data_IF_637669579198
#
_entry.id   IF_637669579198
#
_cell.length_a   1.000
_cell.length_b   1.000
_cell.length_c   1.000
_cell.angle_alpha   90.00
_cell.angle_beta   90.00
_cell.angle_gamma   90.00
#
_symmetry.space_group_name_H-M   'P 1'
#
loop_
_entity.id
_entity.type
_entity.pdbx_description
1 polymer ?
#
# COMPACT_ATOMS: atom_id res chain seq x y z
N UNK A 1 7.53 -10.09 18.24
CA UNK A 1 6.51 -9.59 17.35
C UNK A 1 5.12 -10.45 17.91
N UNK A 2 4.09 -9.96 18.22
CA UNK A 2 2.82 -10.64 18.17
C UNK A 2 2.42 -10.89 16.76
N UNK A 3 2.02 -12.37 16.67
CA UNK A 3 1.20 -12.85 15.62
C UNK A 3 0.26 -11.78 14.70
N UNK A 4 -0.60 -11.23 15.59
CA UNK A 4 -1.44 -10.15 15.39
C UNK A 4 -1.06 -9.20 14.77
N UNK A 5 0.39 -8.37 15.37
CA UNK A 5 0.90 -7.56 14.80
C UNK A 5 1.61 -7.31 13.10
N UNK A 6 2.10 -8.90 13.12
CA UNK A 6 2.50 -9.29 11.48
C UNK A 6 1.45 -8.98 10.55
N UNK A 7 0.08 -9.89 10.80
CA UNK A 7 -1.08 -10.13 9.79
C UNK A 7 -1.33 -8.20 9.90
N UNK A 8 -1.53 -7.42 10.36
CA UNK A 8 -1.86 -6.07 10.93
C UNK A 8 -0.95 -5.53 9.75
N UNK A 9 0.28 -5.73 9.69
CA UNK A 9 1.22 -5.01 8.76
C UNK A 9 1.31 -5.67 7.30
N UNK A 10 1.28 -6.83 7.30
CA UNK A 10 0.74 -7.44 5.98
C UNK A 10 -0.52 -6.66 5.27
N UNK A 11 -1.50 -6.92 6.33
CA UNK A 11 -2.74 -6.10 5.55
C UNK A 11 -2.40 -5.06 5.38
N UNK A 12 -2.17 -3.74 5.93
CA UNK A 12 -1.86 -2.75 5.55
C UNK A 12 -1.16 -2.20 4.79
N UNK A 13 0.12 -3.40 4.16
CA UNK A 13 1.50 -3.33 3.34
C UNK A 13 0.40 -3.42 1.97
N UNK A 14 -0.64 -4.73 2.00
CA UNK A 14 -1.30 -4.83 0.65
C UNK A 14 -2.04 -3.86 0.36
N UNK A 15 -2.91 -2.72 1.28
CA UNK A 15 -3.77 -1.93 1.37
C UNK A 15 -3.08 -1.11 0.91
N UNK A 16 -1.85 -0.42 0.91
CA UNK A 16 -1.00 0.32 0.35
C UNK A 16 -0.41 0.04 -0.93
N UNK A 17 -0.21 -1.24 -1.60
CA UNK A 17 -0.42 -1.60 -2.60
C UNK A 17 -1.68 -1.45 -3.51
N UNK A 18 -2.51 -2.14 -3.27
CA UNK A 18 -3.21 -1.34 -3.69
C UNK A 18 -4.22 0.06 -4.24
N UNK A 19 -3.65 0.60 -2.99
CA UNK A 19 -3.79 2.29 -3.16
C UNK A 19 -2.80 3.00 -3.90
N UNK A 20 -1.79 1.85 -4.64
CA UNK A 20 -0.73 2.54 -5.94
C UNK A 20 -1.41 2.20 -7.16
N UNK A 21 -1.99 1.11 -7.13
CA UNK A 21 -2.67 0.10 -8.72
C UNK A 21 -4.28 0.61 -8.48
N UNK A 22 -4.86 1.51 -7.61
CA UNK A 22 -6.50 1.01 -7.78
C UNK A 22 -6.42 2.99 -8.77
N UNK A 23 -5.95 3.41 -7.92
CA UNK A 23 -6.01 4.73 -8.74
C UNK A 23 -5.49 5.04 -10.37
N UNK A 24 -4.59 4.44 -10.44
CA UNK A 24 -3.61 4.21 -11.83
C UNK A 24 -4.94 3.84 -12.86
N UNK A 25 -6.14 2.44 -12.42
CA UNK A 25 -7.10 3.06 -13.29
C UNK A 25 -8.53 3.61 -13.42
N UNK A 26 -8.55 4.42 -12.11
CA UNK A 26 -9.15 5.59 -11.77
C UNK A 26 -9.00 6.99 -13.13
N UNK A 27 -7.19 7.11 -12.98
CA UNK A 27 -7.02 7.45 -13.87
C UNK A 27 -7.48 7.57 -15.75
N UNK A 28 -7.17 6.13 -15.41
CA UNK A 28 -7.42 5.96 -17.57
C UNK A 28 -9.08 5.94 -17.67
N UNK A 29 -10.33 5.95 -16.03
CA UNK A 29 -11.82 6.12 -16.64
C UNK A 29 -12.04 7.59 -16.47
N UNK A 30 -11.05 8.49 -16.40
CA UNK A 30 -10.87 9.97 -16.24
C UNK A 30 -12.16 10.32 -14.56
N UNK A 31 -12.45 9.04 -13.85
CA UNK A 31 -12.51 9.48 -12.83
C UNK A 31 -12.03 10.23 -11.54
N UNK A 32 -10.54 10.68 -11.75
CA UNK A 32 -10.01 11.09 -11.21
C UNK A 32 -8.65 12.14 -11.96
N UNK A 33 -8.77 13.18 -10.81
CA UNK A 33 -7.58 14.09 -11.37
C UNK A 33 -5.98 13.71 -11.17
N UNK A 34 -5.52 14.17 -12.24
CA UNK A 34 -4.01 13.83 -12.13
C UNK A 34 -3.24 14.21 -10.48
N UNK A 35 -3.76 15.02 -10.16
CA UNK A 35 -3.40 16.05 -9.15
C UNK A 35 -3.78 14.89 -7.80
N UNK A 36 -4.90 14.33 -7.58
CA UNK A 36 -5.40 13.54 -6.83
C UNK A 36 -4.43 12.31 -6.51
N UNK A 37 -4.43 11.60 -8.14
CA UNK A 37 -4.20 10.53 -8.09
C UNK A 37 -2.35 10.75 -7.80
N UNK A 38 -1.48 11.73 -7.57
CA UNK A 38 0.30 11.83 -7.45
C UNK A 38 0.01 11.84 -6.03
N UNK A 39 -1.14 12.48 -4.82
CA UNK A 39 -1.00 12.43 -3.81
C UNK A 39 -1.64 11.13 -3.34
N UNK A 40 -2.43 10.15 -3.69
CA UNK A 40 -3.17 8.41 -3.49
C UNK A 40 -1.74 7.79 -3.79
N UNK A 41 -1.42 7.61 -4.83
CA UNK A 41 -0.54 6.59 -4.89
C UNK A 41 1.01 7.01 -4.42
N UNK A 42 1.04 8.07 -4.19
CA UNK A 42 2.56 9.02 -2.66
C UNK A 42 1.96 8.47 -1.44
N UNK A 43 0.69 8.36 -1.04
CA UNK A 43 0.52 7.91 0.45
C UNK A 43 0.69 6.39 0.53
N UNK A 44 0.39 6.01 -0.96
CA UNK A 44 -0.08 4.57 -0.76
C UNK A 44 1.54 3.51 -1.09
N UNK A 45 2.10 4.36 -1.17
CA UNK A 45 3.97 4.12 -1.76
C UNK A 45 4.51 4.62 -0.43
N UNK A 46 4.38 5.51 0.33
CA UNK A 46 5.07 5.65 1.66
C UNK A 46 4.30 4.55 2.52
N UNK A 47 2.94 4.00 2.63
CA UNK A 47 2.57 3.36 3.31
C UNK A 47 3.09 1.69 3.27
N UNK A 48 3.24 1.45 1.90
CA UNK A 48 4.10 -0.14 1.91
C UNK A 48 5.09 0.12 1.68
N UNK A 49 6.16 1.22 1.35
CA UNK A 49 7.22 1.14 1.66
C UNK A 49 7.86 1.46 3.37
N UNK A 50 7.09 1.40 3.98
CA UNK A 50 7.20 1.62 5.66
C UNK A 50 6.34 0.47 6.19
N UNK A 51 5.85 -0.47 5.64
CA UNK A 51 5.16 -2.01 6.16
C UNK A 51 5.87 -2.68 5.08
N UNK A 52 6.30 -2.87 4.14
CA UNK A 52 6.98 -3.95 3.21
C UNK A 52 8.38 -5.04 4.04
N UNK A 53 9.07 -4.10 4.19
CA UNK A 53 10.31 -4.44 4.84
C UNK A 53 10.24 -5.21 5.95
N UNK A 54 9.03 -4.57 6.73
CA UNK A 54 8.70 -5.46 8.05
C UNK A 54 8.06 -6.84 8.00
N UNK A 55 7.62 -7.12 6.81
CA UNK A 55 6.96 -8.59 6.93
C UNK A 55 7.49 -9.42 5.79
N UNK A 56 8.20 -8.64 4.89
CA UNK A 56 8.61 -9.77 3.37
C UNK A 56 9.82 -10.48 3.53
N UNK A 57 10.53 -10.46 4.30
CA UNK A 57 11.49 -11.62 4.69
C UNK A 57 11.56 -11.93 6.66
N UNK A 58 10.49 -11.20 6.76
CA UNK A 58 10.71 -12.53 8.03
C UNK A 58 9.77 -13.78 8.30
N UNK A 59 10.32 -15.09 8.70
CA UNK A 59 9.95 -16.02 8.40
C UNK A 59 9.36 -16.19 10.20
N UNK A 60 7.92 -16.26 9.64
CA UNK A 60 7.63 -16.85 11.46
C UNK A 60 8.01 -17.78 11.78
N UNK A 61 8.68 -18.28 12.60
CA UNK A 61 9.58 -19.34 13.37
C UNK A 61 8.16 -20.03 14.36
#
# INVERSE_FOLDING_TARGET
MNKHLYISLKALSYLGLMLTLIPAFCVFYDIMDMQQYKNLILAGTLIWLFTAPFWINRKLK
#
